data_IF_864728776196
#
_entry.id   IF_864728776196
#
_cell.length_a   1.000
_cell.length_b   1.000
_cell.length_c   1.000
_cell.angle_alpha   90.00
_cell.angle_beta   90.00
_cell.angle_gamma   90.00
#
_symmetry.space_group_name_H-M   'P 1'
#
loop_
_entity.id
_entity.type
_entity.pdbx_description
1 polymer ?
#
# COMPACT_ATOMS: atom_id res chain seq x y z
N UNK A 1 22.60 -8.45 -37.81
CA UNK A 1 22.31 -9.69 -37.97
C UNK A 1 22.04 -10.35 -39.52
N UNK A 2 23.56 -11.33 -39.86
CA UNK A 2 23.74 -11.48 -41.57
C UNK A 2 22.72 -12.87 -41.75
N UNK A 3 22.35 -12.07 -42.81
CA UNK A 3 21.47 -12.56 -43.95
C UNK A 3 21.68 -14.69 -44.11
N UNK A 4 22.48 -15.32 -42.96
CA UNK A 4 22.30 -16.67 -43.17
C UNK A 4 21.98 -17.75 -42.31
N UNK A 5 20.27 -17.25 -41.88
CA UNK A 5 19.23 -17.89 -41.17
C UNK A 5 17.72 -17.61 -41.54
N UNK A 6 17.49 -17.14 -42.57
CA UNK A 6 16.02 -17.62 -43.14
C UNK A 6 16.19 -17.88 -44.66
N UNK A 7 16.18 -19.31 -45.50
CA UNK A 7 15.59 -19.37 -46.35
C UNK A 7 13.80 -19.74 -46.15
N UNK A 8 13.15 -19.43 -46.20
CA UNK A 8 11.56 -19.32 -46.45
C UNK A 8 11.31 -20.06 -47.20
N UNK A 9 11.42 -21.08 -47.74
CA UNK A 9 10.34 -21.48 -48.85
C UNK A 9 9.22 -22.12 -49.21
N UNK A 10 8.25 -20.46 -49.10
CA UNK A 10 7.23 -20.54 -49.38
C UNK A 10 6.64 -20.66 -50.57
N UNK A 11 7.40 -21.22 -51.64
CA UNK A 11 6.63 -21.58 -52.49
C UNK A 11 6.63 -23.21 -53.16
N UNK A 12 5.78 -23.59 -53.67
CA UNK A 12 5.77 -24.84 -54.13
C UNK A 12 7.30 -25.30 -55.18
N UNK A 13 8.23 -25.80 -55.04
CA UNK A 13 9.41 -25.68 -56.02
C UNK A 13 8.95 -26.95 -56.35
N UNK A 14 8.46 -27.34 -57.55
CA UNK A 14 8.52 -28.37 -58.87
C UNK A 14 9.88 -28.92 -58.65
N UNK A 15 10.12 -29.78 -58.52
CA UNK A 15 11.30 -30.39 -58.88
C UNK A 15 11.62 -31.24 -60.25
N UNK A 16 12.18 -30.84 -61.20
CA UNK A 16 12.57 -31.57 -62.38
C UNK A 16 13.20 -32.81 -61.99
N UNK A 17 13.01 -33.66 -61.90
CA UNK A 17 14.12 -34.99 -61.85
C UNK A 17 14.91 -35.15 -63.09
N UNK A 18 13.85 -35.16 -64.42
CA UNK A 18 14.66 -35.51 -65.50
C UNK A 18 15.87 -34.49 -65.76
N UNK A 19 16.65 -33.86 -65.21
CA UNK A 19 17.62 -33.13 -65.18
C UNK A 19 19.02 -33.99 -63.62
N UNK A 20 20.07 -34.66 -64.37
CA UNK A 20 20.97 -34.33 -63.44
C UNK A 20 22.11 -33.24 -63.19
N UNK A 21 22.50 -32.69 -61.80
CA UNK A 21 23.36 -32.16 -61.61
C UNK A 21 24.89 -32.42 -62.43
N UNK A 22 25.20 -31.84 -63.37
CA UNK A 22 26.37 -32.70 -64.06
C UNK A 22 27.93 -32.33 -62.65
N UNK A 23 27.77 -31.99 -61.52
CA UNK A 23 28.98 -31.98 -60.59
C UNK A 23 28.44 -32.31 -59.47
N UNK A 24 27.27 -33.03 -59.10
CA UNK A 24 27.07 -34.12 -58.31
C UNK A 24 26.85 -35.53 -58.65
N UNK A 25 26.09 -35.21 -60.34
CA UNK A 25 25.30 -36.62 -60.61
C UNK A 25 23.74 -36.65 -59.78
N UNK A 26 23.49 -35.96 -59.23
CA UNK A 26 22.38 -35.83 -58.43
C UNK A 26 21.19 -35.91 -58.98
N UNK A 27 19.75 -36.07 -58.98
CA UNK A 27 18.62 -35.52 -59.62
C UNK A 27 18.16 -34.56 -58.07
N UNK A 28 17.21 -33.53 -58.50
CA UNK A 28 16.69 -32.22 -57.88
C UNK A 28 16.04 -32.53 -56.68
N UNK A 29 15.29 -34.10 -56.51
CA UNK A 29 15.05 -34.78 -55.21
C UNK A 29 16.02 -34.62 -54.52
N UNK A 30 17.30 -35.40 -54.99
CA UNK A 30 17.90 -36.04 -54.01
C UNK A 30 18.91 -34.92 -53.64
N UNK A 31 18.92 -34.05 -54.45
CA UNK A 31 19.70 -32.90 -53.73
C UNK A 31 18.58 -32.26 -52.45
N UNK A 32 17.49 -31.63 -52.92
CA UNK A 32 16.67 -31.50 -52.18
C UNK A 32 16.93 -32.18 -50.71
N UNK A 33 16.27 -33.28 -50.74
CA UNK A 33 16.43 -34.46 -49.42
C UNK A 33 17.58 -34.45 -48.63
N UNK A 34 18.91 -33.76 -49.45
CA UNK A 34 20.09 -33.69 -48.93
C UNK A 34 20.54 -32.51 -47.47
N UNK A 35 19.41 -31.75 -48.68
CA UNK A 35 19.30 -30.08 -48.00
C UNK A 35 18.98 -30.10 -47.34
N UNK A 36 17.66 -30.91 -46.77
CA UNK A 36 16.62 -30.89 -45.94
C UNK A 36 17.25 -31.44 -45.00
N UNK A 37 18.12 -33.02 -45.12
CA UNK A 37 18.14 -34.03 -44.00
C UNK A 37 19.85 -33.31 -43.63
N UNK A 38 20.60 -32.54 -44.00
CA UNK A 38 21.65 -31.15 -43.07
C UNK A 38 21.41 -29.99 -43.13
N UNK A 39 20.11 -29.79 -42.73
CA UNK A 39 19.64 -28.19 -42.19
C UNK A 39 19.86 -28.90 -40.52
N UNK A 40 20.08 -28.10 -40.46
CA UNK A 40 20.28 -27.79 -38.45
C UNK A 40 19.07 -27.05 -38.10
N UNK A 41 18.04 -27.37 -37.68
CA UNK A 41 16.96 -26.52 -37.42
C UNK A 41 16.75 -26.35 -35.53
N UNK A 42 17.40 -27.00 -35.10
CA UNK A 42 17.78 -26.30 -33.53
C UNK A 42 19.16 -26.35 -32.63
N UNK A 43 19.08 -25.86 -31.65
CA UNK A 43 20.09 -25.19 -31.17
C UNK A 43 20.91 -26.63 -30.74
N UNK A 44 20.50 -27.81 -30.36
CA UNK A 44 21.27 -28.84 -30.17
C UNK A 44 21.79 -29.61 -31.26
N UNK A 45 21.57 -29.20 -32.37
CA UNK A 45 22.19 -29.66 -33.66
C UNK A 45 23.82 -29.35 -34.10
N UNK A 46 24.16 -28.06 -33.49
CA UNK A 46 25.13 -27.29 -33.66
C UNK A 46 26.29 -28.27 -32.83
N UNK A 47 27.51 -28.48 -33.03
CA UNK A 47 28.72 -29.16 -32.79
C UNK A 47 29.57 -28.58 -32.07
N UNK A 48 29.58 -27.17 -32.47
CA UNK A 48 29.89 -26.13 -31.54
C UNK A 48 29.47 -25.72 -30.24
N UNK A 49 28.15 -26.11 -29.89
CA UNK A 49 27.16 -25.86 -28.89
C UNK A 49 27.25 -26.75 -27.97
N UNK A 50 27.34 -26.55 -26.61
CA UNK A 50 26.65 -27.50 -25.24
C UNK A 50 25.32 -27.37 -24.76
N UNK A 51 24.76 -28.08 -25.12
CA UNK A 51 23.24 -28.09 -24.33
C UNK A 51 22.74 -29.10 -23.79
N UNK A 52 24.13 -29.39 -22.85
CA UNK A 52 23.76 -30.37 -21.91
C UNK A 52 22.22 -29.88 -20.49
N UNK A 53 22.99 -28.71 -20.39
CA UNK A 53 21.92 -27.99 -19.31
C UNK A 53 21.10 -27.20 -20.17
N UNK A 54 20.41 -27.30 -20.73
CA UNK A 54 20.02 -26.28 -21.09
C UNK A 54 18.13 -26.13 -20.99
N UNK A 55 17.75 -24.70 -20.45
CA UNK A 55 16.48 -24.63 -20.09
C UNK A 55 15.86 -22.81 -20.56
N UNK A 56 14.92 -22.96 -20.38
CA UNK A 56 14.21 -21.51 -21.09
C UNK A 56 14.73 -20.59 -20.37
N UNK A 57 15.21 -19.20 -20.94
CA UNK A 57 15.79 -18.06 -20.09
C UNK A 57 17.12 -17.84 -19.99
N UNK A 58 18.07 -18.84 -20.75
CA UNK A 58 19.27 -18.49 -20.49
C UNK A 58 19.93 -17.92 -21.52
N UNK A 59 21.34 -17.79 -21.49
CA UNK A 59 22.27 -16.98 -22.00
C UNK A 59 23.12 -17.72 -22.87
N UNK A 60 23.52 -17.43 -23.83
CA UNK A 60 24.51 -18.01 -24.54
C UNK A 60 26.10 -17.57 -24.72
N UNK A 61 27.00 -18.25 -23.81
CA UNK A 61 28.22 -17.68 -24.03
C UNK A 61 28.87 -18.41 -24.65
N UNK A 62 30.61 -18.26 -24.72
CA UNK A 62 31.50 -18.90 -25.23
C UNK A 62 32.22 -19.21 -24.23
N UNK A 63 32.60 -20.54 -24.23
CA UNK A 63 33.59 -20.92 -22.88
C UNK A 63 35.03 -21.44 -23.68
N UNK A 64 35.67 -20.68 -22.91
CA UNK A 64 37.41 -20.73 -23.49
C UNK A 64 37.85 -22.28 -23.22
N UNK A 65 37.46 -22.53 -21.72
CA UNK A 65 37.68 -23.95 -21.28
C UNK A 65 37.14 -25.57 -22.02
N UNK A 66 35.73 -25.42 -22.77
CA UNK A 66 35.43 -26.31 -23.54
C UNK A 66 35.52 -25.91 -25.12
N UNK A 67 36.11 -24.76 -25.21
CA UNK A 67 35.90 -24.40 -26.91
C UNK A 67 34.67 -24.29 -27.46
N UNK A 68 33.71 -24.54 -26.87
CA UNK A 68 32.03 -24.36 -27.30
C UNK A 68 31.36 -23.34 -26.74
N UNK A 69 30.26 -22.83 -27.62
CA UNK A 69 28.95 -22.03 -27.07
C UNK A 69 28.35 -23.00 -25.79
N UNK A 70 28.39 -22.23 -24.42
CA UNK A 70 27.23 -23.16 -23.51
C UNK A 70 26.14 -22.17 -22.89
N UNK A 71 25.32 -22.71 -22.10
CA UNK A 71 24.35 -21.71 -21.48
C UNK A 71 24.48 -21.16 -20.49
N UNK A 72 24.13 -19.99 -20.06
CA UNK A 72 23.94 -19.75 -18.33
C UNK A 72 22.91 -19.61 -18.07
N UNK A 73 22.26 -19.88 -16.54
CA UNK A 73 21.04 -19.40 -16.02
C UNK A 73 21.24 -17.90 -15.71
N UNK A 74 20.37 -17.05 -16.56
CA UNK A 74 20.02 -15.83 -16.14
C UNK A 74 20.25 -15.53 -15.02
N UNK A 75 19.24 -16.37 -13.75
CA UNK A 75 20.02 -15.71 -12.60
C UNK A 75 21.02 -15.88 -11.97
N UNK A 76 22.00 -16.69 -12.46
CA UNK A 76 23.06 -17.11 -12.21
C UNK A 76 23.86 -16.00 -12.81
N UNK A 77 23.63 -15.43 -13.88
CA UNK A 77 24.67 -14.64 -14.54
C UNK A 77 25.11 -13.44 -13.76
N UNK A 78 24.37 -12.90 -12.33
CA UNK A 78 24.19 -11.93 -11.70
C UNK A 78 26.15 -11.25 -11.62
N UNK A 79 27.07 -11.65 -12.31
CA UNK A 79 28.39 -11.12 -12.25
C UNK A 79 28.74 -11.34 -13.52
N UNK A 80 28.20 -11.66 -14.68
CA UNK A 80 28.47 -10.92 -16.49
C UNK A 80 28.40 -9.63 -16.48
N UNK A 81 29.77 -9.35 -16.82
CA UNK A 81 30.15 -7.69 -17.23
C UNK A 81 29.28 -7.67 -18.78
N UNK A 82 27.74 -6.82 -18.69
CA UNK A 82 26.88 -6.63 -19.26
C UNK A 82 25.34 -7.94 -19.27
N UNK A 83 25.16 -8.56 -18.32
CA UNK A 83 23.70 -8.79 -17.98
C UNK A 83 23.11 -8.84 -16.69
N UNK A 84 24.14 -8.27 -15.99
CA UNK A 84 23.15 -8.04 -14.66
C UNK A 84 23.72 -6.45 -14.07
N UNK A 85 22.82 -5.64 -12.76
CA UNK A 85 23.13 -4.58 -12.57
C UNK A 85 23.64 -4.85 -11.11
N UNK A 86 24.67 -4.16 -11.01
CA UNK A 86 25.59 -4.47 -10.00
C UNK A 86 25.37 -3.18 -8.89
N UNK A 87 25.37 -3.43 -7.11
CA UNK A 87 25.05 -2.47 -6.51
C UNK A 87 26.08 -2.42 -5.40
N UNK A 88 26.66 -0.88 -5.39
CA UNK A 88 27.33 -0.37 -4.45
C UNK A 88 26.67 0.00 -3.27
N UNK A 89 26.70 -0.44 -2.08
CA UNK A 89 26.55 0.10 -0.64
C UNK A 89 27.40 0.90 -0.18
N UNK A 90 27.34 2.15 0.10
CA UNK A 90 28.13 2.69 1.52
C UNK A 90 27.26 3.12 2.66
N UNK A 91 27.50 3.48 3.57
CA UNK A 91 26.95 4.01 4.68
C UNK A 91 28.10 5.02 5.62
N UNK A 92 27.20 6.37 5.91
CA UNK A 92 27.79 7.73 6.42
C UNK A 92 28.67 8.01 5.87
N UNK A 93 28.48 8.22 4.41
CA UNK A 93 29.30 9.13 3.99
C UNK A 93 29.43 10.67 3.97
N UNK A 94 30.43 11.31 3.58
CA UNK A 94 30.50 12.47 4.27
C UNK A 94 31.07 13.29 2.73
N UNK A 95 29.97 13.90 2.03
CA UNK A 95 30.02 14.85 0.57
C UNK A 95 29.33 16.09 1.13
N UNK A 96 30.13 16.88 0.32
CA UNK A 96 29.35 18.58 -0.05
C UNK A 96 29.69 18.69 -1.51
N UNK A 97 28.70 19.88 -1.99
CA UNK A 97 29.22 20.27 -3.33
C UNK A 97 30.15 21.16 -3.68
N UNK A 98 30.68 21.35 -2.76
CA UNK A 98 32.84 22.22 -2.00
C UNK A 98 33.47 21.06 -2.48
N UNK A 99 33.13 20.02 -1.80
CA UNK A 99 33.93 18.76 -1.61
C UNK A 99 33.22 17.52 -1.78
N UNK A 100 33.09 17.22 -3.22
CA UNK A 100 32.41 15.59 -2.79
C UNK A 100 33.00 14.54 -2.90
N UNK A 101 32.10 13.76 -2.16
CA UNK A 101 33.01 12.26 -1.72
C UNK A 101 32.71 11.61 -3.31
N UNK A 102 33.69 11.12 -3.70
CA UNK A 102 34.19 10.33 -4.16
C UNK A 102 33.61 8.98 -4.62
N UNK A 103 32.81 8.18 -5.15
CA UNK A 103 32.76 7.00 -5.25
C UNK A 103 33.08 6.03 -6.48
N UNK A 104 34.10 5.05 -6.68
CA UNK A 104 34.72 4.30 -7.83
C UNK A 104 34.02 3.37 -7.79
N UNK A 105 33.13 3.22 -9.61
CA UNK A 105 32.80 2.21 -10.00
C UNK A 105 33.37 1.65 -11.02
N UNK A 106 33.88 0.25 -11.02
CA UNK A 106 34.67 -0.54 -12.22
C UNK A 106 33.56 -0.70 -13.19
N UNK A 107 33.81 -0.52 -14.10
CA UNK A 107 33.91 -0.57 -15.94
C UNK A 107 34.27 -0.96 -16.18
N UNK A 108 33.96 -1.44 -17.71
CA UNK A 108 34.56 -1.93 -18.94
C UNK A 108 33.68 -1.66 -20.09
N UNK A 109 34.31 -0.58 -20.60
CA UNK A 109 33.93 0.05 -22.00
C UNK A 109 34.47 0.36 -23.14
N UNK A 110 34.41 -0.05 -24.43
CA UNK A 110 34.79 0.66 -25.15
C UNK A 110 34.17 1.85 -25.75
N UNK A 111 32.91 1.99 -25.63
CA UNK A 111 32.11 3.06 -26.71
C UNK A 111 31.14 3.63 -25.88
N UNK A 112 31.43 3.72 -24.33
CA UNK A 112 30.94 3.96 -23.57
C UNK A 112 29.29 4.27 -22.99
N UNK A 113 28.21 2.87 -24.07
CA UNK A 113 27.30 2.77 -23.92
C UNK A 113 26.61 1.93 -22.69
N UNK A 114 26.76 2.96 -21.47
CA UNK A 114 27.05 1.86 -19.83
C UNK A 114 25.41 2.16 -19.56
N UNK A 115 24.61 1.43 -19.37
CA UNK A 115 23.18 1.81 -18.34
C UNK A 115 23.53 3.31 -17.55
N UNK A 116 22.61 4.20 -17.18
CA UNK A 116 22.57 5.17 -16.12
C UNK A 116 23.20 4.63 -14.70
N UNK A 117 23.78 5.06 -14.20
CA UNK A 117 24.04 4.61 -12.54
C UNK A 117 22.56 5.33 -12.14
N UNK A 118 22.30 4.63 -11.04
CA UNK A 118 21.11 4.98 -10.00
C UNK A 118 21.57 5.36 -8.60
N UNK A 119 21.40 6.47 -8.23
CA UNK A 119 22.02 6.92 -6.75
C UNK A 119 20.78 6.75 -5.75
N UNK A 120 20.54 6.53 -5.40
CA UNK A 120 20.03 6.35 -4.15
C UNK A 120 20.27 6.76 -2.78
N UNK A 121 19.64 7.91 -2.01
CA UNK A 121 19.58 7.94 -0.64
C UNK A 121 19.21 7.44 0.35
N UNK A 122 19.56 7.25 1.57
CA UNK A 122 18.84 7.08 2.37
C UNK A 122 18.00 7.91 2.99
N UNK A 123 17.21 8.68 2.85
CA UNK A 123 16.32 9.21 3.99
C UNK A 123 15.25 8.74 5.63
N UNK A 124 15.86 8.99 6.47
CA UNK A 124 15.59 8.82 7.60
C UNK A 124 14.69 8.22 7.62
N UNK A 125 13.40 8.46 7.22
CA UNK A 125 11.84 8.47 7.03
C UNK A 125 11.32 9.93 8.28
N UNK A 126 10.45 10.91 7.99
CA UNK A 126 9.47 11.75 8.26
C UNK A 126 9.43 11.62 9.68
N UNK A 127 10.11 12.22 10.55
CA UNK A 127 10.49 12.48 12.08
C UNK A 127 9.16 13.24 12.61
N UNK A 128 8.59 13.06 13.81
CA UNK A 128 7.53 13.54 14.48
C UNK A 128 6.02 14.21 13.67
N UNK A 129 5.70 13.24 12.50
CA UNK A 129 4.64 13.58 11.33
C UNK A 129 3.12 13.48 12.42
N UNK A 130 2.32 14.08 12.10
CA UNK A 130 1.39 14.27 12.95
C UNK A 130 0.35 14.30 11.76
N UNK A 131 -0.78 13.41 11.99
CA UNK A 131 -1.59 12.91 10.80
C UNK A 131 -2.62 13.03 11.39
N UNK A 132 -3.82 13.49 11.04
CA UNK A 132 -5.00 13.36 11.37
C UNK A 132 -5.96 12.14 10.88
N UNK A 133 -5.94 10.94 11.42
CA UNK A 133 -6.70 9.74 11.08
C UNK A 133 -7.94 9.70 11.12
N UNK A 134 -8.71 10.66 11.88
CA UNK A 134 -10.77 10.90 11.77
C UNK A 134 -10.72 11.95 12.11
N UNK A 135 -11.52 12.75 11.34
CA UNK A 135 -11.95 13.71 10.93
C UNK A 135 -13.95 13.89 12.03
N UNK A 136 -14.06 12.76 12.22
CA UNK A 136 -15.57 12.04 12.11
C UNK A 136 -16.58 13.76 11.47
N UNK A 137 -16.26 13.72 9.87
CA UNK A 137 -17.21 14.45 9.35
C UNK A 137 -18.03 13.36 8.59
N UNK A 138 -19.29 14.26 8.02
CA UNK A 138 -19.81 13.24 7.44
C UNK A 138 -19.97 12.24 6.32
N UNK A 139 -18.57 12.29 5.48
CA UNK A 139 -17.72 11.88 4.38
C UNK A 139 -17.22 10.50 4.85
N UNK A 140 -16.98 10.73 6.31
CA UNK A 140 -16.36 9.45 7.18
C UNK A 140 -17.56 8.04 7.95
N UNK A 141 -18.54 8.71 7.31
CA UNK A 141 -19.59 7.50 7.93
C UNK A 141 -19.54 6.35 7.56
N UNK A 142 -18.93 6.37 6.29
CA UNK A 142 -19.12 5.08 5.85
C UNK A 142 -17.99 3.96 6.53
N UNK A 143 -16.63 4.55 7.23
CA UNK A 143 -15.97 3.69 7.82
C UNK A 143 -16.29 3.27 8.86
N UNK A 144 -17.85 3.83 9.59
CA UNK A 144 -18.00 2.94 10.51
C UNK A 144 -19.33 2.01 10.09
N UNK A 145 -19.63 0.84 11.01
CA UNK A 145 -20.87 0.27 11.19
C UNK A 145 -22.05 1.35 11.25
N UNK A 146 -23.12 1.13 10.14
CA UNK A 146 -24.38 2.00 10.31
C UNK A 146 -24.94 1.86 11.04
N UNK A 147 -25.42 3.25 11.67
CA UNK A 147 -26.01 3.28 13.20
C UNK A 147 -27.11 5.06 12.62
N UNK A 148 -28.76 4.38 13.12
CA UNK A 148 -29.05 5.46 12.64
C UNK A 148 -29.43 6.19 14.01
N UNK A 149 -28.80 5.83 14.70
CA UNK A 149 -28.59 7.36 16.00
C UNK A 149 -27.24 7.82 16.01
N UNK A 150 -26.30 7.47 15.05
CA UNK A 150 -24.85 8.43 15.03
C UNK A 150 -25.17 9.53 14.17
N UNK A 151 -24.79 10.66 14.26
CA UNK A 151 -24.78 11.46 13.77
C UNK A 151 -23.59 12.45 12.93
N UNK A 152 -22.94 12.73 12.23
CA UNK A 152 -21.52 13.14 11.59
C UNK A 152 -21.38 14.15 10.65
N UNK A 153 -21.49 15.31 11.62
CA UNK A 153 -21.68 16.89 11.31
C UNK A 153 -20.53 17.89 11.34
N UNK A 154 -19.31 17.41 11.26
CA UNK A 154 -18.17 18.14 11.93
C UNK A 154 -17.97 17.28 12.88
N UNK A 155 -18.33 16.21 13.44
CA UNK A 155 -18.35 15.61 15.23
C UNK A 155 -19.19 14.53 14.86
N UNK A 156 -18.50 13.41 15.45
CA UNK A 156 -20.18 12.53 15.74
C UNK A 156 -20.32 12.35 17.13
N UNK A 157 -21.89 11.84 17.34
CA UNK A 157 -22.62 12.67 18.15
C UNK A 157 -23.79 11.58 18.29
N UNK A 158 -24.52 11.09 19.11
CA UNK A 158 -25.71 11.02 19.55
C UNK A 158 -26.69 11.44 18.47
N UNK A 159 -27.54 11.34 17.49
CA UNK A 159 -28.86 11.69 17.32
C UNK A 159 -29.92 12.15 18.36
N UNK A 160 -30.32 13.16 18.81
CA UNK A 160 -31.20 13.27 19.67
C UNK A 160 -32.33 13.97 19.30
N UNK A 161 -32.81 14.59 18.11
CA UNK A 161 -33.31 14.98 17.11
C UNK A 161 -34.24 13.91 16.14
N UNK A 162 -35.01 13.35 16.46
CA UNK A 162 -35.55 12.90 15.14
C UNK A 162 -36.80 13.22 15.11
N UNK A 163 -36.49 13.51 13.36
CA UNK A 163 -37.97 14.13 12.48
C UNK A 163 -38.81 13.42 11.99
N UNK A 164 -39.71 13.15 12.03
CA UNK A 164 -40.77 12.54 11.45
C UNK A 164 -41.71 13.11 10.68
N UNK A 165 -42.32 12.43 9.45
CA UNK A 165 -42.98 13.08 8.81
C UNK A 165 -44.34 12.41 9.63
N UNK A 166 -45.66 13.39 9.69
CA UNK A 166 -47.12 13.27 9.72
C UNK A 166 -47.73 12.63 8.64
N UNK A 167 -48.72 11.38 9.13
CA UNK A 167 -49.85 11.23 8.12
C UNK A 167 -50.70 11.42 8.40
N UNK A 168 -51.20 12.29 7.26
CA UNK A 168 -52.46 12.81 7.18
C UNK A 168 -53.80 11.25 7.23
N UNK A 169 -54.60 11.39 8.46
CA UNK A 169 -55.48 10.44 8.83
C UNK A 169 -56.62 10.85 8.07
N UNK A 170 -57.38 11.75 8.44
CA UNK A 170 -58.89 12.60 7.73
C UNK A 170 -58.74 13.99 8.22
N UNK A 171 -60.23 14.38 7.33
CA UNK A 171 -60.61 15.70 7.32
C UNK A 171 -61.09 15.23 8.63
N UNK A 172 -61.52 16.74 9.40
CA UNK A 172 -63.01 16.47 10.27
C UNK A 172 -63.59 17.89 9.92
N UNK A 173 -64.83 17.92 10.29
CA UNK A 173 -65.45 19.26 10.12
C UNK A 173 -65.04 20.66 10.10
N UNK A 174 -63.65 20.95 11.65
CA UNK A 174 -63.39 22.23 11.00
C UNK A 174 -61.32 21.88 10.96
N UNK A 175 -61.19 20.86 11.42
CA UNK A 175 -59.99 20.40 11.26
C UNK A 175 -58.90 18.93 10.48
N UNK A 176 -57.78 19.03 10.33
CA UNK A 176 -57.13 17.60 9.98
C UNK A 176 -57.05 17.24 11.26
N UNK A 177 -56.82 15.86 10.78
CA UNK A 177 -56.58 14.52 11.82
C UNK A 177 -54.95 14.15 11.33
N UNK A 178 -53.77 14.04 12.26
CA UNK A 178 -52.45 13.43 11.58
C UNK A 178 -52.10 12.37 12.29
N UNK A 179 -51.52 10.74 11.81
CA UNK A 179 -51.06 10.36 12.98
C UNK A 179 -49.22 10.23 12.91
N UNK A 180 -48.90 9.19 13.81
CA UNK A 180 -47.68 9.25 13.37
C UNK A 180 -46.89 8.08 14.32
N UNK A 181 -46.00 7.59 14.36
CA UNK A 181 -45.65 6.27 15.04
C UNK A 181 -44.28 5.89 15.73
N UNK A 182 -44.06 6.02 17.04
CA UNK A 182 -42.62 6.35 17.19
C UNK A 182 -42.39 4.73 17.72
N UNK A 183 -41.41 4.41 17.56
CA UNK A 183 -40.73 3.49 18.09
C UNK A 183 -39.90 3.60 19.41
N UNK A 184 -40.43 3.41 20.50
CA UNK A 184 -39.70 3.44 21.97
C UNK A 184 -38.74 3.25 22.01
N UNK A 185 -38.79 2.13 21.35
CA UNK A 185 -37.42 0.67 21.86
C UNK A 185 -36.43 1.32 21.60
N UNK A 186 -36.15 2.40 20.43
CA UNK A 186 -34.85 3.07 20.18
C UNK A 186 -34.43 4.18 21.79
N UNK A 187 -35.39 4.50 22.49
CA UNK A 187 -34.74 5.59 23.38
C UNK A 187 -35.15 5.00 24.90
N UNK A 188 -34.07 5.73 25.40
CA UNK A 188 -34.07 5.73 27.08
C UNK A 188 -35.44 6.28 27.56
N UNK A 189 -35.27 7.71 27.12
CA UNK A 189 -36.38 8.90 27.36
C UNK A 189 -36.50 9.23 26.36
N UNK A 190 -38.13 9.65 26.46
CA UNK A 190 -38.18 10.90 25.32
C UNK A 190 -38.63 12.22 25.96
N UNK A 191 -38.31 13.28 25.58
CA UNK A 191 -38.26 14.25 26.76
C UNK A 191 -39.15 15.39 26.21
N UNK A 192 -39.60 15.50 24.64
CA UNK A 192 -40.57 16.47 23.80
C UNK A 192 -40.77 15.78 22.99
N UNK A 193 -41.68 16.72 22.24
CA UNK A 193 -42.03 17.18 20.95
C UNK A 193 -42.26 18.48 20.83
N UNK A 194 -41.89 18.37 19.14
CA UNK A 194 -41.95 20.15 18.71
C UNK A 194 -42.54 19.62 17.33
N UNK A 195 -43.60 19.81 16.67
CA UNK A 195 -44.49 20.19 15.64
C UNK A 195 -43.75 21.58 14.63
N UNK A 196 -43.05 20.81 13.42
CA UNK A 196 -42.89 21.65 12.69
C UNK A 196 -43.61 21.71 10.97
N UNK A 197 -43.07 22.46 9.91
CA UNK A 197 -43.45 22.19 8.91
C UNK A 197 -41.93 22.01 8.00
N UNK A 198 -42.24 21.01 6.96
CA UNK A 198 -41.12 21.10 5.82
C UNK A 198 -42.00 21.22 4.44
N UNK A 199 -42.06 22.75 3.91
CA UNK A 199 -42.71 23.15 2.96
C UNK A 199 -44.40 22.84 3.15
N UNK A 200 -44.79 21.70 2.31
CA UNK A 200 -46.06 21.80 2.62
C UNK A 200 -46.59 20.14 3.83
N UNK A 201 -45.02 19.90 4.02
CA UNK A 201 -46.02 18.74 5.00
C UNK A 201 -45.27 19.15 6.27
N UNK A 202 -46.28 18.62 6.90
CA UNK A 202 -46.19 18.49 8.89
C UNK A 202 -45.00 17.37 9.16
N UNK A 203 -44.10 18.06 10.71
CA UNK A 203 -43.36 17.10 10.95
C UNK A 203 -43.50 17.40 12.44
N UNK A 204 -42.84 15.70 12.84
CA UNK A 204 -43.16 15.82 14.28
C UNK A 204 -41.36 15.73 15.04
N UNK A 205 -40.66 16.51 15.13
CA UNK A 205 -39.44 16.19 15.82
C UNK A 205 -39.29 15.96 17.25
N UNK A 206 -39.48 14.50 17.35
CA UNK A 206 -38.96 13.94 18.77
C UNK A 206 -37.80 14.39 19.36
N UNK A 207 -37.66 14.90 20.34
CA UNK A 207 -36.61 15.14 21.29
C UNK A 207 -36.17 14.36 22.51
N UNK A 208 -35.47 13.23 22.31
CA UNK A 208 -35.38 12.02 22.59
C UNK A 208 -34.01 11.48 22.93
N UNK A 209 -33.57 10.99 24.23
CA UNK A 209 -32.24 10.22 24.66
C UNK A 209 -32.24 8.70 24.33
N UNK A 210 -31.36 8.47 22.85
CA UNK A 210 -30.90 7.14 22.42
C UNK A 210 -30.45 6.10 23.61
N UNK A 211 -30.69 5.15 23.58
CA UNK A 211 -29.55 3.81 24.19
C UNK A 211 -28.39 4.39 23.62
N UNK A 212 -27.17 3.64 24.27
CA UNK A 212 -26.13 3.78 24.48
C UNK A 212 -25.38 3.13 22.79
N UNK A 213 -24.83 3.68 22.33
CA UNK A 213 -24.15 3.18 20.72
C UNK A 213 -23.36 2.99 21.53
N UNK A 214 -22.18 1.98 20.49
CA UNK A 214 -20.91 1.33 20.08
C UNK A 214 -20.95 2.21 18.95
N UNK A 215 -19.91 3.01 18.22
CA UNK A 215 -19.25 3.86 17.08
C UNK A 215 -18.50 2.68 16.61
N UNK A 216 -18.42 2.02 15.59
CA UNK A 216 -17.03 0.60 15.36
C UNK A 216 -16.67 0.58 13.81
N UNK A 217 -15.67 1.20 13.87
CA UNK A 217 -14.86 1.26 11.94
C UNK A 217 -15.27 -0.59 11.45
N UNK A 218 -15.60 0.08 10.63
CA UNK A 218 -15.53 -1.39 9.20
C UNK A 218 -14.08 -1.55 8.96
N UNK A 219 -13.09 -0.97 9.20
CA UNK A 219 -11.44 -0.95 8.93
C UNK A 219 -10.63 -0.94 9.69
N UNK A 220 -9.50 -1.23 9.50
CA UNK A 220 -7.97 -0.78 10.33
C UNK A 220 -7.42 0.16 9.90
N UNK A 221 -7.08 1.25 10.74
CA UNK A 221 -6.31 2.29 10.33
C UNK A 221 -4.89 1.38 9.73
N UNK A 222 -4.08 2.13 8.70
CA UNK A 222 -3.20 1.24 8.02
C UNK A 222 -2.00 1.92 8.80
N UNK A 223 -1.41 1.34 9.16
CA UNK A 223 0.38 1.98 9.73
C UNK A 223 1.19 1.42 9.43
N UNK A 224 1.42 0.85 8.04
CA UNK A 224 2.47 0.54 7.47
C UNK A 224 3.80 1.15 7.49
N UNK A 225 3.44 2.59 7.25
CA UNK A 225 4.75 3.46 6.99
C UNK A 225 5.04 3.84 8.48
N UNK A 226 4.33 3.52 9.36
CA UNK A 226 4.86 4.34 10.93
C UNK A 226 6.31 2.77 11.54
N UNK A 227 7.35 3.76 12.02
CA UNK A 227 8.60 3.22 12.50
C UNK A 227 8.12 3.30 13.93
N UNK A 228 7.39 4.11 14.38
CA UNK A 228 7.19 4.53 16.17
C UNK A 228 6.20 5.31 16.13
N UNK A 229 5.86 4.88 16.74
CA UNK A 229 4.37 5.62 17.45
C UNK A 229 4.64 6.55 18.93
N UNK A 230 4.39 7.92 18.52
CA UNK A 230 4.36 8.94 19.82
C UNK A 230 3.23 8.74 20.67
N UNK A 231 1.64 9.06 20.20
CA UNK A 231 0.89 9.00 20.57
C UNK A 231 -0.22 8.69 19.28
N UNK A 232 -1.22 8.86 20.42
CA UNK A 232 -2.69 8.51 19.28
C UNK A 232 -3.40 9.74 20.68
N UNK A 233 -4.18 10.80 19.76
CA UNK A 233 -4.87 11.76 20.70
C UNK A 233 -6.25 12.07 20.30
N UNK A 234 -7.10 12.04 20.97
CA UNK A 234 -8.51 12.22 20.79
C UNK A 234 -8.95 13.65 21.15
N UNK A 235 -9.45 13.82 20.45
CA UNK A 235 -10.38 15.25 21.00
C UNK A 235 -11.50 15.45 20.83
N UNK A 236 -12.19 15.09 22.06
CA UNK A 236 -13.44 14.77 22.52
C UNK A 236 -14.12 16.05 23.56
N UNK A 237 -15.56 16.23 23.85
CA UNK A 237 -15.98 16.35 24.52
C UNK A 237 -17.21 15.80 25.05
N UNK A 238 -17.04 15.57 26.48
CA UNK A 238 -17.74 14.62 27.00
C UNK A 238 -17.44 13.56 28.06
N UNK A 239 -17.76 13.16 28.74
CA UNK A 239 -17.75 12.34 30.34
C UNK A 239 -17.75 10.72 30.26
N UNK A 240 -18.89 10.32 29.64
CA UNK A 240 -19.45 9.24 29.09
C UNK A 240 -18.56 8.77 28.18
N UNK A 241 -17.81 8.82 27.35
CA UNK A 241 -17.22 8.58 26.39
C UNK A 241 -16.36 7.15 26.67
N UNK A 242 -16.52 6.44 26.04
CA UNK A 242 -15.70 5.28 26.52
C UNK A 242 -15.04 4.72 25.05
N UNK A 243 -13.50 4.41 25.19
CA UNK A 243 -12.63 3.83 24.27
C UNK A 243 -12.19 2.51 23.79
N UNK A 244 -11.45 1.42 23.33
CA UNK A 244 -11.45 0.41 22.87
C UNK A 244 -10.80 0.55 21.95
N UNK A 245 -9.78 -0.11 21.70
CA UNK A 245 -9.03 -0.66 20.51
C UNK A 245 -9.31 -2.23 20.08
N UNK A 246 -8.36 -2.62 18.81
CA UNK A 246 -8.11 -3.39 18.61
C UNK A 246 -7.14 -4.12 17.18
N UNK A 247 -5.77 -4.78 17.69
CA UNK A 247 -5.02 -4.58 16.83
C UNK A 247 -4.85 -6.41 15.29
N UNK A 248 -6.26 -6.61 15.78
CA UNK A 248 -6.64 -7.66 15.61
C UNK A 248 -7.11 -7.82 13.79
N UNK A 249 -8.18 -6.45 13.80
CA UNK A 249 -8.90 -6.18 12.57
C UNK A 249 -9.85 -6.56 13.30
N UNK A 250 -10.23 -6.48 14.87
CA UNK A 250 -11.36 -6.40 15.29
C UNK A 250 -12.10 -7.88 16.11
N UNK A 251 -11.09 -9.20 16.17
CA UNK A 251 -11.27 -9.92 16.59
C UNK A 251 -11.19 -10.02 18.40
N UNK A 252 -10.53 -8.92 18.35
CA UNK A 252 -10.49 -8.74 19.90
C UNK A 252 -9.98 -7.60 19.84
N UNK A 253 -10.60 -7.19 21.59
CA UNK A 253 -10.49 -5.46 21.82
C UNK A 253 -10.17 -5.42 23.07
N UNK A 254 -9.12 -4.36 23.54
CA UNK A 254 -8.85 -3.79 24.91
C UNK A 254 -8.70 -3.23 25.04
N UNK A 255 -8.74 -2.67 26.69
CA UNK A 255 -8.82 -1.21 26.80
C UNK A 255 -7.00 -1.26 27.91
N UNK A 256 -6.68 -0.10 28.77
CA UNK A 256 -5.62 0.33 28.95
C UNK A 256 -6.16 0.74 30.58
N UNK A 257 -5.92 -0.47 31.40
CA UNK A 257 -6.04 0.25 32.52
C UNK A 257 -4.85 -0.35 33.71
N UNK A 258 -4.59 0.51 34.49
CA UNK A 258 -3.34 0.39 35.38
C UNK A 258 -1.77 -0.08 34.63
N UNK A 259 -1.50 0.86 33.89
CA UNK A 259 -0.43 0.54 32.87
C UNK A 259 -0.24 -0.61 32.13
N UNK A 260 -1.67 -1.10 31.65
CA UNK A 260 -1.35 -2.46 30.99
C UNK A 260 -2.48 -2.44 30.07
N UNK A 261 -2.71 -3.39 28.90
CA UNK A 261 -3.78 -3.49 28.09
C UNK A 261 -3.87 -4.71 28.51
N UNK A 262 -5.43 -4.72 28.84
CA UNK A 262 -6.09 -5.91 29.38
C UNK A 262 -7.45 -6.01 28.52
N UNK A 263 -7.72 -7.34 27.71
CA UNK A 263 -8.95 -7.99 27.51
C UNK A 263 -9.98 -6.81 28.18
N UNK A 264 -11.23 -6.84 26.82
CA UNK A 264 -12.38 -6.47 27.38
C UNK A 264 -13.57 -6.61 25.78
N UNK A 265 -14.80 -6.89 25.94
CA UNK A 265 -15.34 -7.70 25.32
C UNK A 265 -16.56 -6.29 24.91
N UNK A 266 -16.64 -6.47 23.25
CA UNK A 266 -16.88 -5.61 22.55
C UNK A 266 -18.48 -5.67 22.78
N UNK A 267 -19.23 -5.11 23.77
CA UNK A 267 -20.40 -4.80 23.95
C UNK A 267 -20.75 -3.54 24.88
N UNK A 268 -21.41 -3.31 24.88
CA UNK A 268 -22.28 -1.86 25.78
C UNK A 268 -21.73 -2.10 26.97
N UNK A 269 -22.19 -3.22 27.59
CA UNK A 269 -21.99 -3.53 29.33
C UNK A 269 -20.57 -3.12 29.45
N UNK A 270 -19.91 -4.26 29.03
CA UNK A 270 -18.48 -4.58 29.52
C UNK A 270 -17.79 -3.30 28.82
N UNK A 271 -17.80 -2.09 27.77
CA UNK A 271 -16.62 -1.26 27.55
C UNK A 271 -17.31 -0.05 28.19
N UNK A 272 -18.65 0.04 28.64
CA UNK A 272 -19.37 1.37 29.92
C UNK A 272 -18.51 1.36 31.11
N UNK A 273 -17.78 -0.01 31.50
CA UNK A 273 -17.69 -0.53 32.68
C UNK A 273 -15.97 -0.20 32.63
N UNK A 274 -15.15 -0.99 31.62
CA UNK A 274 -13.93 -1.06 31.46
C UNK A 274 -13.03 0.00 30.22
N UNK A 275 -14.14 0.49 29.55
CA UNK A 275 -13.32 1.13 28.64
C UNK A 275 -12.67 2.53 29.06
N UNK A 276 -11.75 2.80 28.17
CA UNK A 276 -10.58 4.03 28.87
C UNK A 276 -11.66 5.38 28.44
N UNK A 277 -11.55 6.39 29.54
CA UNK A 277 -12.04 7.72 29.54
C UNK A 277 -11.23 8.43 28.48
N UNK A 278 -11.32 9.28 28.26
CA UNK A 278 -10.68 10.56 26.99
C UNK A 278 -9.58 10.78 28.02
N UNK A 279 -9.74 11.16 29.03
CA UNK A 279 -8.43 11.42 29.39
C UNK A 279 -7.12 10.44 29.88
N UNK A 280 -8.06 8.93 30.56
CA UNK A 280 -7.20 7.82 30.52
C UNK A 280 -6.01 7.50 28.62
N UNK A 281 -7.12 7.65 27.62
CA UNK A 281 -6.75 7.40 26.12
C UNK A 281 -5.39 8.55 25.79
N UNK A 282 -5.60 9.81 26.03
CA UNK A 282 -4.71 11.08 25.79
C UNK A 282 -3.36 10.63 26.40
N UNK A 283 -3.27 9.66 27.54
CA UNK A 283 -2.29 10.19 28.81
C UNK A 283 -1.41 8.83 28.41
N UNK A 284 -1.69 7.99 27.57
CA UNK A 284 -0.92 5.90 26.98
C UNK A 284 0.36 7.00 26.64
N UNK A 285 1.53 6.61 27.06
CA UNK A 285 2.32 6.96 25.99
C UNK A 285 3.27 6.36 25.17
N UNK A 286 4.27 6.39 24.37
CA UNK A 286 4.90 5.82 23.25
C UNK A 286 5.22 4.49 23.64
N UNK A 287 5.79 4.14 24.50
CA UNK A 287 5.90 2.42 25.20
C UNK A 287 5.21 1.62 25.06
N UNK A 288 3.46 2.34 25.75
CA UNK A 288 2.59 1.03 25.51
C UNK A 288 2.02 1.01 24.19
N UNK A 289 1.91 2.28 23.35
CA UNK A 289 1.46 1.96 22.02
C UNK A 289 2.47 1.24 21.26
N UNK A 290 3.68 1.54 21.04
CA UNK A 290 4.46 0.20 20.28
C UNK A 290 4.48 -1.08 21.10
N UNK A 291 4.24 -1.49 22.33
CA UNK A 291 4.19 -2.60 22.63
C UNK A 291 2.98 -3.35 21.91
N UNK A 292 1.88 -2.15 21.84
CA UNK A 292 0.34 -3.01 21.46
C UNK A 292 0.43 -3.54 19.79
N UNK A 293 0.96 -2.16 19.52
CA UNK A 293 0.86 -2.20 17.83
C UNK A 293 1.72 -2.92 17.07
N UNK A 294 2.06 -3.97 17.20
CA UNK A 294 3.00 -4.84 16.33
C UNK A 294 2.69 -5.17 15.01
N UNK A 295 1.35 -5.26 15.30
CA UNK A 295 0.81 -5.61 13.17
C UNK A 295 0.82 -4.42 12.23
N UNK A 296 1.27 -3.27 12.55
CA UNK A 296 0.82 -1.74 11.73
C UNK A 296 -0.46 -1.43 11.64
N UNK A 297 -0.91 -2.13 12.24
CA UNK A 297 -2.51 -1.77 12.07
C UNK A 297 -3.51 -2.03 13.44
N UNK A 298 -4.49 -0.52 13.66
CA UNK A 298 -5.42 -0.33 15.14
C UNK A 298 -6.58 -0.09 14.36
N UNK A 299 -7.62 0.01 15.00
CA UNK A 299 -8.79 0.08 14.83
C UNK A 299 -9.23 0.60 16.74
N UNK A 300 -10.18 1.88 16.62
CA UNK A 300 -10.58 2.82 17.92
C UNK A 300 -11.96 2.31 17.75
N UNK A 301 -12.67 1.18 18.59
CA UNK A 301 -14.36 1.89 18.64
C UNK A 301 -15.21 2.53 20.04
N UNK A 302 -15.59 3.28 20.09
CA UNK A 302 -16.25 4.37 20.82
C UNK A 302 -17.92 4.22 21.49
N UNK A 303 -17.55 4.04 22.76
CA UNK A 303 -18.90 4.25 23.24
C UNK A 303 -19.72 5.54 24.04
N UNK A 304 -21.06 6.28 23.17
CA UNK A 304 -21.75 7.59 23.13
C UNK A 304 -22.35 6.50 24.29
N UNK A 305 -23.10 7.50 25.73
CA UNK A 305 -23.49 7.36 26.50
C UNK A 305 -24.33 8.32 27.12
N UNK A 306 -25.56 8.82 27.20
CA UNK A 306 -25.84 10.36 27.87
C UNK A 306 -27.50 9.96 28.53
N UNK A 307 -27.64 10.84 29.55
CA UNK A 307 -28.58 10.72 30.45
C UNK A 307 -30.07 11.70 30.22
N UNK A 308 -29.32 12.83 29.78
CA UNK A 308 -29.99 13.97 29.13
C UNK A 308 -29.64 14.16 27.57
N UNK A 309 -30.75 15.14 26.52
CA UNK A 309 -30.68 15.61 25.24
C UNK A 309 -29.45 17.31 25.68
N UNK A 310 -29.24 17.63 27.07
CA UNK A 310 -28.07 18.47 27.64
C UNK A 310 -27.09 18.09 27.47
N UNK A 311 -26.89 16.93 27.93
CA UNK A 311 -25.36 16.33 27.80
C UNK A 311 -24.77 16.41 26.73
N UNK A 312 -23.33 16.70 26.38
CA UNK A 312 -22.76 16.88 25.15
C UNK A 312 -21.43 15.97 25.18
N UNK A 313 -21.35 15.10 24.34
CA UNK A 313 -20.75 13.72 24.28
C UNK A 313 -20.26 14.10 22.83
N UNK A 314 -19.49 14.43 22.32
CA UNK A 314 -19.17 14.80 20.92
C UNK A 314 -17.44 13.71 20.52
N UNK A 315 -17.04 13.20 19.44
CA UNK A 315 -16.24 13.12 18.96
C UNK A 315 -15.45 14.29 17.48
N UNK A 316 -14.66 14.96 17.63
CA UNK A 316 -14.15 15.64 16.97
C UNK A 316 -13.02 15.31 16.12
N UNK A 317 -11.69 15.19 16.73
CA UNK A 317 -10.79 14.18 16.02
C UNK A 317 -9.87 12.89 16.62
N UNK A 318 -9.55 12.37 15.70
CA UNK A 318 -8.57 11.54 15.96
C UNK A 318 -6.72 11.89 15.78
N UNK A 319 -5.99 12.67 16.19
CA UNK A 319 -4.50 12.54 15.43
C UNK A 319 -3.33 11.36 16.44
N UNK A 320 -2.65 10.79 14.88
CA UNK A 320 -1.60 10.26 15.25
C UNK A 320 -0.07 10.86 15.28
N UNK A 321 0.54 11.04 15.93
CA UNK A 321 1.83 11.22 16.32
C UNK A 321 2.99 10.02 15.76
N UNK A 322 3.63 10.24 14.86
CA UNK A 322 4.76 8.80 14.59
C UNK A 322 5.89 9.33 13.98
N UNK A 323 7.00 8.40 14.38
CA UNK A 323 8.18 8.53 13.13
C UNK A 323 8.03 7.17 12.24
N UNK A 324 8.36 7.86 10.95
CA UNK A 324 8.27 7.33 9.51
C UNK A 324 9.15 6.22 9.73
N UNK A 325 8.98 5.38 8.49
CA UNK A 325 10.08 4.38 8.33
C UNK A 325 10.64 4.94 7.34
N UNK A 326 12.68 4.50 7.78
CA UNK A 326 13.04 5.00 6.80
C UNK A 326 13.20 4.61 5.25
N UNK A 327 12.87 5.27 4.31
CA UNK A 327 13.20 4.89 2.88
C UNK A 327 14.19 5.47 1.91
N UNK A 328 14.18 4.27 1.02
CA UNK A 328 15.46 4.88 0.15
C UNK A 328 15.00 5.34 -1.48
N UNK A 329 15.41 7.01 -0.98
CA UNK A 329 14.81 7.66 -2.47
C UNK A 329 15.82 8.11 -3.40
N UNK A 330 15.31 8.05 -4.60
CA UNK A 330 16.44 8.59 -5.50
C UNK A 330 17.01 10.05 -5.49
N UNK A 331 18.35 10.24 -5.36
CA UNK A 331 19.08 11.23 -5.37
C UNK A 331 19.12 11.95 -6.31
N UNK A 332 18.96 13.44 -6.04
CA UNK A 332 18.17 14.27 -7.17
C UNK A 332 19.58 14.33 -8.09
N UNK A 333 19.25 14.40 -9.58
CA UNK A 333 20.48 14.54 -10.83
C UNK A 333 21.64 15.79 -10.19
N UNK A 334 21.52 16.50 -9.35
CA UNK A 334 22.05 18.11 -8.92
C UNK A 334 22.87 17.75 -7.88
N UNK A 335 22.73 16.44 -7.00
CA UNK A 335 23.40 16.14 -5.73
C UNK A 335 24.37 14.76 -6.64
N UNK A 336 24.74 14.83 -7.10
CA UNK A 336 25.98 13.90 -7.67
C UNK A 336 26.49 14.34 -8.76
N UNK A 337 27.39 13.86 -9.59
CA UNK A 337 27.57 14.04 -11.30
C UNK A 337 28.54 12.26 -11.28
N UNK A 338 28.68 12.26 -12.35
CA UNK A 338 28.96 10.56 -13.17
C UNK A 338 29.92 11.48 -14.11
N UNK A 339 31.21 10.64 -13.44
CA UNK A 339 32.64 11.02 -14.29
C UNK A 339 33.20 9.62 -14.91
N UNK A 340 33.36 9.40 -16.40
CA UNK A 340 34.14 8.66 -16.69
C UNK A 340 35.59 9.26 -16.92
N UNK A 341 36.20 8.41 -15.71
CA UNK A 341 37.38 8.58 -15.48
C UNK A 341 38.22 8.14 -16.22
N UNK A 342 37.95 6.84 -16.58
CA UNK A 342 38.78 5.83 -17.89
C UNK A 342 38.12 5.04 -18.58
N UNK A 343 38.08 4.12 -19.82
CA UNK A 343 37.32 2.96 -20.14
C UNK A 343 36.83 1.83 -19.02
N UNK A 344 37.82 2.11 -17.60
CA UNK A 344 37.85 0.82 -16.61
C UNK A 344 37.03 1.53 -15.55
N UNK A 345 37.06 3.02 -15.67
CA UNK A 345 36.62 3.39 -14.18
C UNK A 345 35.51 4.44 -14.73
N UNK A 346 34.62 4.38 -13.70
CA UNK A 346 33.51 5.55 -13.47
C UNK A 346 33.58 6.07 -11.99
N UNK A 347 33.48 7.33 -11.83
CA UNK A 347 33.45 8.18 -10.56
C UNK A 347 31.71 8.43 -10.69
N UNK A 348 31.29 8.47 -9.28
CA UNK A 348 30.30 9.01 -8.53
C UNK A 348 30.58 10.00 -7.88
N UNK A 349 30.35 11.57 -8.02
CA UNK A 349 31.07 12.51 -7.06
C UNK A 349 29.41 12.96 -6.27
N UNK A 350 29.52 12.81 -5.15
CA UNK A 350 28.20 12.64 -4.07
C UNK A 350 28.21 13.59 -3.35
N UNK A 351 27.53 14.85 -3.73
CA UNK A 351 27.47 16.12 -3.25
C UNK A 351 26.81 16.37 -2.16
N UNK A 352 26.42 14.81 -1.22
CA UNK A 352 25.67 15.13 0.20
C UNK A 352 25.96 14.15 1.17
N UNK A 353 25.86 14.00 2.28
CA UNK A 353 26.09 13.10 2.98
C UNK A 353 25.04 12.23 3.43
N UNK A 354 25.22 10.90 4.27
CA UNK A 354 23.94 10.14 4.47
C UNK A 354 24.25 8.42 3.77
N UNK A 355 23.63 7.78 4.15
CA UNK A 355 23.79 6.41 3.25
C UNK A 355 23.28 6.57 1.87
N UNK A 356 24.19 5.28 1.09
CA UNK A 356 24.20 5.34 -0.16
C UNK A 356 23.74 4.32 -0.85
N UNK A 357 23.24 3.87 -2.06
CA UNK A 357 23.50 2.88 -2.88
C UNK A 357 23.59 3.23 -4.04
N UNK A 358 24.01 2.78 -5.34
CA UNK A 358 24.91 2.97 -6.21
C UNK A 358 24.13 2.01 -7.25
N UNK A 359 23.34 1.58 -8.27
CA UNK A 359 22.99 0.91 -8.79
C UNK A 359 23.37 1.10 -10.67
N UNK A 360 24.09 0.01 -10.46
CA UNK A 360 25.42 0.29 -12.19
C UNK A 360 25.16 -0.80 -13.03
#
# INVERSE_FOLDING_TARGET
>A
MSKFFNITLDKEIVLDDSVISTSTGWTSDKIYKTIIDKRITKFEELEDVDVVNKKDKQLVAYSEDTGKFTTIDGAEAGNITGAGMKQISKMGIVGSPIEPRIVNVPINTVDFKVPRVNVLKYDLGDQDVIVTKNEFTNGESNDFIEDDMMVFDGKAHLKTDHVSNFTFNREMDTKNEYTITIDKTKFKKVEGFEVGEDGVIKTLTTKAVPFDRLLIPTGDMNLSNVEYIDYFKLTATGKNIRIVCSVDSGKTWKTFNNEKWIDVDLDIESVRNNGMDIETFNKINDVFWNELVTTHKIRFAYLFSQDSIADVEELENLDLQYDGKGKWVQAKEDTFDVVYASNTLLQVHVKFSGDIKINY
#
